data_IF_692644930868
#
_entry.id   IF_692644930868
#
_cell.length_a   1.000
_cell.length_b   1.000
_cell.length_c   1.000
_cell.angle_alpha   90.00
_cell.angle_beta   90.00
_cell.angle_gamma   90.00
#
_symmetry.space_group_name_H-M   'P 1'
#
loop_
_entity.id
_entity.type
_entity.pdbx_description
1 polymer ?
#
# COMPACT_ATOMS: atom_id res chain seq x y z
N UNK A 1 -11.26 0.03 -9.35
CA UNK A 1 -9.89 0.12 -8.88
C UNK A 1 -9.02 -1.04 -8.88
N UNK A 2 -8.02 -1.56 -9.66
CA UNK A 2 -7.31 -3.13 -9.59
C UNK A 2 -6.56 -3.34 -7.79
N UNK A 3 -6.93 -4.61 -7.55
CA UNK A 3 -7.04 -5.24 -6.37
C UNK A 3 -5.77 -5.24 -5.57
N UNK A 4 -4.39 -5.02 -6.78
CA UNK A 4 -3.05 -4.76 -6.68
C UNK A 4 -2.95 -3.07 -6.49
N UNK A 5 -3.47 -2.49 -7.17
CA UNK A 5 -3.56 -0.57 -7.01
C UNK A 5 -3.63 -0.39 -5.71
N UNK A 6 -5.15 -0.88 -4.89
CA UNK A 6 -6.20 -0.42 -3.68
C UNK A 6 -5.13 -1.08 -2.47
N UNK A 7 -4.25 -2.12 -3.01
CA UNK A 7 -3.34 -2.93 -1.82
C UNK A 7 -2.17 -2.04 -1.81
N UNK A 8 -1.27 -1.41 -2.59
CA UNK A 8 -0.59 -0.62 -2.39
C UNK A 8 -0.62 0.90 -1.47
N UNK A 9 -1.60 1.07 -1.92
CA UNK A 9 -2.45 2.47 -1.52
C UNK A 9 -3.01 2.27 -0.21
N UNK A 10 -2.60 0.88 0.60
CA UNK A 10 -3.28 0.55 1.50
C UNK A 10 -4.67 0.69 2.02
N UNK A 11 -5.80 1.02 0.86
CA UNK A 11 -7.20 0.28 1.06
C UNK A 11 -7.51 -0.65 1.74
N UNK A 12 -7.11 -1.58 1.88
CA UNK A 12 -7.05 -3.02 2.34
C UNK A 12 -5.77 -3.76 2.66
N UNK A 13 -6.13 -4.35 3.51
CA UNK A 13 -4.70 -5.51 4.02
C UNK A 13 -5.30 -6.49 4.50
N UNK A 14 -4.01 -7.69 4.96
CA UNK A 14 -4.55 -9.16 5.05
C UNK A 14 -4.17 -8.80 6.81
N UNK A 15 -4.78 -8.55 7.68
CA UNK A 15 -4.45 -8.57 9.29
C UNK A 15 -3.92 -10.28 9.79
N UNK A 16 -2.00 -10.06 9.80
CA UNK A 16 -1.94 -11.46 10.90
C UNK A 16 -2.48 -11.39 12.33
N UNK A 17 -2.99 -10.76 12.86
CA UNK A 17 -3.31 -10.97 14.12
C UNK A 17 -4.89 -11.11 14.37
N UNK A 18 -5.36 -11.28 13.15
CA UNK A 18 -7.21 -12.08 13.36
C UNK A 18 -6.77 -13.32 11.66
N UNK A 19 -5.89 -14.09 12.26
CA UNK A 19 -6.21 -15.31 11.50
C UNK A 19 -5.87 -15.07 10.05
N UNK A 20 -5.44 -14.08 9.26
CA UNK A 20 -4.90 -13.17 8.28
C UNK A 20 -6.75 -12.74 7.14
N UNK A 21 -7.02 -12.63 8.22
CA UNK A 21 -8.19 -11.82 7.31
C UNK A 21 -8.28 -10.72 6.87
N UNK A 22 -8.78 -10.63 5.52
CA UNK A 22 -8.61 -9.05 4.51
C UNK A 22 -9.25 -8.25 5.49
N UNK A 23 -8.76 -7.02 5.34
CA UNK A 23 -9.74 -6.18 5.89
C UNK A 23 -9.80 -4.35 5.01
N UNK A 24 -11.26 -4.20 5.01
CA UNK A 24 -11.04 -3.20 4.04
C UNK A 24 -11.45 -1.84 4.36
N UNK A 25 -10.71 -0.80 4.69
CA UNK A 25 -10.54 0.62 5.14
C UNK A 25 -11.16 1.66 4.90
N UNK A 26 -11.59 1.50 3.14
CA UNK A 26 -12.47 2.57 2.55
C UNK A 26 -13.99 2.72 2.46
N UNK A 27 -14.74 3.46 2.71
CA UNK A 27 -16.18 3.82 2.33
C UNK A 27 -16.19 3.16 0.66
N UNK A 28 -17.51 2.44 0.45
CA UNK A 28 -17.52 1.75 -0.36
C UNK A 28 -17.57 0.60 -0.55
N UNK A 29 -18.21 -0.53 -0.20
CA UNK A 29 -18.25 -1.74 0.23
C UNK A 29 -17.07 -2.57 -0.92
N UNK A 30 -16.20 -3.25 -0.86
CA UNK A 30 -15.79 -4.40 -1.93
C UNK A 30 -16.73 -5.47 -0.93
N UNK A 31 -17.86 -6.03 -1.04
CA UNK A 31 -17.90 -6.89 0.21
C UNK A 31 -17.58 -8.25 -0.03
N UNK A 32 -16.91 -8.44 -1.53
CA UNK A 32 -16.65 -9.81 -1.99
C UNK A 32 -15.28 -10.01 -1.22
N UNK A 33 -14.58 -9.21 -0.82
CA UNK A 33 -13.09 -9.00 -0.32
C UNK A 33 -13.45 -8.99 1.40
N UNK A 34 -13.58 -7.90 1.94
CA UNK A 34 -13.63 -7.74 3.31
C UNK A 34 -14.46 -9.06 4.11
N UNK A 35 -13.15 -9.10 5.42
CA UNK A 35 -13.81 -10.41 5.79
C UNK A 35 -13.53 -11.96 5.66
N UNK A 36 -12.97 -11.96 4.30
CA UNK A 36 -12.26 -13.26 4.08
C UNK A 36 -10.79 -13.39 4.27
N UNK A 37 -10.48 -14.70 4.46
CA UNK A 37 -9.51 -14.93 5.06
C UNK A 37 -8.35 -15.47 3.54
N UNK A 38 -6.94 -15.14 4.04
CA UNK A 38 -5.87 -16.02 3.14
C UNK A 38 -6.07 -17.06 3.00
N UNK A 39 -5.91 -17.38 2.06
CA UNK A 39 -6.16 -19.25 1.39
C UNK A 39 -4.85 -19.90 2.02
N UNK A 40 -4.61 -21.23 2.42
CA UNK A 40 -4.14 -21.99 3.40
C UNK A 40 -2.55 -22.10 2.27
N UNK A 41 -3.01 -22.23 1.21
CA UNK A 41 -1.84 -22.27 -0.40
C UNK A 41 -1.17 -21.18 0.00
N UNK A 42 -1.20 -19.87 0.57
CA UNK A 42 -0.55 -18.64 0.68
C UNK A 42 0.77 -19.18 2.05
N UNK A 43 -0.05 -20.14 2.89
CA UNK A 43 0.83 -20.09 4.55
C UNK A 43 1.55 -20.69 4.61
N UNK A 44 1.10 -22.16 3.75
CA UNK A 44 2.02 -23.80 3.70
C UNK A 44 1.86 -24.13 2.22
N UNK A 45 2.42 -23.46 1.77
CA UNK A 45 2.49 -23.94 0.07
C UNK A 45 3.75 -24.85 -0.43
N UNK A 46 3.16 -25.72 -0.67
CA UNK A 46 4.61 -27.02 -0.85
C UNK A 46 5.61 -26.66 -1.82
N UNK A 47 6.08 -25.44 -2.06
CA UNK A 47 7.45 -24.61 -2.73
C UNK A 47 7.13 -23.53 -1.54
N UNK A 48 8.23 -23.92 -0.18
CA UNK A 48 8.49 -22.93 0.72
C UNK A 48 8.85 -21.05 0.32
N UNK A 49 9.34 -21.35 -1.45
CA UNK A 49 9.71 -20.08 -1.32
C UNK A 49 8.43 -19.17 -2.26
N UNK A 50 7.12 -20.30 -1.88
CA UNK A 50 6.35 -18.76 -2.75
C UNK A 50 5.27 -18.63 -1.32
N UNK A 51 5.65 -19.01 0.12
CA UNK A 51 5.37 -18.51 0.90
C UNK A 51 4.96 -17.05 1.44
N UNK A 52 4.29 -16.46 1.86
CA UNK A 52 4.47 -14.89 1.75
C UNK A 52 4.68 -14.81 3.24
N UNK A 53 5.32 -13.66 3.22
CA UNK A 53 6.01 -13.00 4.34
C UNK A 53 5.47 -12.68 5.46
N UNK A 54 5.22 -13.07 6.93
CA UNK A 54 4.37 -12.71 7.70
C UNK A 54 4.89 -11.25 8.52
N UNK A 55 6.46 -11.02 8.02
CA UNK A 55 6.58 -9.94 8.84
C UNK A 55 6.68 -8.74 7.81
N UNK A 56 6.51 -9.10 6.60
CA UNK A 56 5.42 -8.27 5.12
C UNK A 56 4.34 -7.80 5.64
N UNK A 57 3.62 -8.88 5.73
CA UNK A 57 2.07 -8.82 6.19
C UNK A 57 1.86 -7.85 7.34
N UNK A 58 2.29 -8.43 8.27
CA UNK A 58 2.56 -7.43 9.91
C UNK A 58 2.84 -5.80 9.35
N UNK A 59 3.88 -5.17 8.69
CA UNK A 59 4.49 -4.78 8.95
C UNK A 59 3.39 -3.43 8.34
N UNK A 60 2.83 -4.16 6.74
CA UNK A 60 1.62 -3.99 5.73
C UNK A 60 0.45 -3.40 6.33
N UNK A 61 0.46 -4.31 7.74
CA UNK A 61 -1.05 -4.12 8.09
C UNK A 61 -0.94 -2.59 8.63
N UNK A 62 -0.05 -2.73 9.31
CA UNK A 62 0.08 -1.55 10.99
C UNK A 62 0.27 -0.37 9.47
N UNK A 63 0.62 -0.09 8.34
CA UNK A 63 0.80 1.04 7.73
C UNK A 63 -0.64 1.40 7.31
N UNK A 64 -1.24 0.43 6.75
CA UNK A 64 -2.49 0.35 6.41
C UNK A 64 -3.68 0.92 7.72
N UNK A 65 -3.19 0.48 8.84
CA UNK A 65 -4.01 0.80 9.89
C UNK A 65 -3.57 2.43 10.35
N UNK A 66 -2.42 2.45 9.73
CA UNK A 66 -2.06 4.22 10.47
C UNK A 66 -2.47 5.56 9.49
N UNK A 67 -2.42 4.78 7.80
CA UNK A 67 -2.81 5.59 6.85
C UNK A 67 -4.78 5.70 7.22
N UNK A 68 -5.59 4.61 7.62
CA UNK A 68 -6.84 4.59 7.22
C UNK A 68 -7.00 4.70 8.94
N UNK A 69 -6.35 5.33 10.29
CA UNK A 69 -6.57 5.59 11.64
C UNK A 69 -7.02 6.95 11.85
N UNK A 70 -7.79 7.44 11.92
CA UNK A 70 -8.46 9.24 12.34
C UNK A 70 -8.48 10.14 10.95
N UNK A 71 -9.62 10.44 10.95
CA UNK A 71 -10.16 11.33 10.00
C UNK A 71 -9.70 12.95 9.59
N UNK A 72 -10.49 12.99 8.38
CA UNK A 72 -9.99 14.53 8.04
C UNK A 72 -8.45 14.58 7.46
N UNK A 73 -7.57 13.67 7.96
CA UNK A 73 -5.86 13.58 7.29
C UNK A 73 -5.95 13.26 6.10
N UNK A 74 -6.60 11.45 6.27
CA UNK A 74 -6.68 10.81 4.99
C UNK A 74 -7.57 11.69 4.01
N UNK A 75 -8.42 12.29 3.84
CA UNK A 75 -8.94 13.31 3.02
C UNK A 75 -8.49 14.51 3.04
N UNK A 76 -6.87 14.39 3.22
CA UNK A 76 -6.03 16.15 2.94
C UNK A 76 -4.34 15.36 2.16
N UNK A 77 -4.15 14.14 2.65
CA UNK A 77 -2.93 13.46 1.84
C UNK A 77 -3.10 13.12 0.37
N UNK A 78 -2.46 13.92 -0.60
CA UNK A 78 -2.27 13.32 -1.90
C UNK A 78 -2.36 11.17 -1.97
N UNK A 79 -2.38 10.32 -2.48
CA UNK A 79 -2.09 9.39 -2.56
C UNK A 79 -0.64 9.04 -3.42
N UNK A 80 0.20 9.07 -2.45
CA UNK A 80 1.81 9.28 -3.12
C UNK A 80 2.48 7.70 -2.46
N UNK A 81 1.38 6.68 -1.92
CA UNK A 81 2.60 5.65 -1.60
C UNK A 81 2.58 4.40 -2.86
N UNK A 82 2.54 4.73 -4.27
CA UNK A 82 2.74 3.86 -5.19
C UNK A 82 3.95 4.19 -5.38
N UNK A 83 5.35 3.43 -5.29
CA UNK A 83 6.38 3.52 -6.06
C UNK A 83 6.64 3.15 -7.27
N UNK A 84 7.42 3.97 -7.57
CA UNK A 84 8.15 3.85 -9.33
C UNK A 84 8.83 2.18 -9.65
N UNK A 85 8.37 1.55 -10.39
CA UNK A 85 8.81 0.59 -11.23
C UNK A 85 10.36 0.95 -11.51
N UNK A 86 11.26 0.02 -11.90
CA UNK A 86 12.54 0.37 -12.54
C UNK A 86 11.85 0.26 -13.83
N UNK A 87 12.76 1.67 -14.67
CA UNK A 87 12.32 1.66 -16.31
C UNK A 87 10.75 2.37 -16.05
N UNK A 88 10.35 2.70 -15.83
CA UNK A 88 9.41 4.01 -15.80
C UNK A 88 9.27 5.46 -15.72
N UNK A 89 8.31 5.91 -16.46
CA UNK A 89 8.17 7.16 -16.15
C UNK A 89 7.85 8.05 -15.16
N UNK A 90 9.14 8.27 -14.68
CA UNK A 90 9.12 8.73 -13.04
C UNK A 90 7.90 10.16 -13.32
N UNK A 91 8.59 10.86 -14.63
CA UNK A 91 7.97 11.67 -14.73
C UNK A 91 6.57 12.06 -15.23
N UNK A 92 6.26 11.46 -15.97
CA UNK A 92 5.28 11.35 -16.25
C UNK A 92 4.08 10.16 -15.51
N UNK A 93 4.45 9.52 -14.77
CA UNK A 93 3.33 8.75 -13.59
C UNK A 93 3.13 9.86 -12.24
N UNK A 94 3.96 11.03 -11.90
CA UNK A 94 3.99 12.45 -10.91
C UNK A 94 2.98 13.27 -11.69
N UNK A 95 3.21 13.62 -12.66
CA UNK A 95 2.54 14.97 -13.46
C UNK A 95 0.70 14.44 -13.71
N UNK A 96 0.83 12.68 -14.05
CA UNK A 96 -0.65 12.40 -14.09
C UNK A 96 -1.70 12.18 -12.68
N UNK A 97 -0.23 12.29 -11.36
CA UNK A 97 -0.60 11.85 -10.29
C UNK A 97 -1.56 13.36 -9.66
N UNK A 98 -2.10 12.61 -8.10
CA UNK A 98 -2.73 14.11 -7.40
C UNK A 98 -1.50 14.74 -6.73
N UNK A 99 -1.73 16.07 -6.98
CA UNK A 99 -0.71 16.97 -5.95
C UNK A 99 0.44 16.76 -6.79
N UNK A 100 0.57 17.00 -8.36
CA UNK A 100 2.14 16.72 -8.78
C UNK A 100 2.91 17.44 -8.79
N UNK A 101 2.95 19.13 -8.37
CA UNK A 101 3.89 20.03 -8.15
C UNK A 101 4.90 19.15 -6.81
N UNK A 102 4.00 19.36 -5.43
CA UNK A 102 4.41 18.85 -4.30
C UNK A 102 4.98 17.80 -4.55
N UNK A 103 4.68 16.47 -5.00
CA UNK A 103 4.33 15.00 -5.54
C UNK A 103 6.21 15.29 -5.76
N UNK A 104 6.40 16.10 -7.00
CA UNK A 104 7.66 16.42 -7.72
C UNK A 104 8.87 17.22 -6.98
N UNK A 105 8.15 17.46 -5.98
CA UNK A 105 9.11 19.06 -4.92
C UNK A 105 9.53 18.17 -3.76
N UNK A 106 9.17 17.13 -3.19
CA UNK A 106 9.61 15.42 -2.50
C UNK A 106 10.33 14.64 -2.86
N UNK A 107 9.87 14.53 -4.60
CA UNK A 107 10.97 13.81 -5.05
C UNK A 107 12.24 13.76 -5.65
N UNK A 108 12.46 15.30 -5.81
CA UNK A 108 13.37 15.76 -6.01
C UNK A 108 14.39 15.86 -4.92
N UNK A 109 14.04 16.07 -3.39
CA UNK A 109 14.06 16.71 -1.98
C UNK A 109 15.08 15.25 -1.66
N UNK A 110 13.99 14.48 -1.71
CA UNK A 110 15.14 12.80 -1.14
C UNK A 110 15.80 12.15 -2.26
N UNK A 111 15.94 12.61 -3.87
CA UNK A 111 16.92 12.08 -4.43
C UNK A 111 18.27 13.06 -4.53
N UNK A 112 17.83 14.33 -3.75
CA UNK A 112 18.75 15.09 -3.88
C UNK A 112 19.70 15.14 -2.16
N UNK A 113 18.89 15.23 -1.36
CA UNK A 113 18.79 15.41 -0.42
C UNK A 113 20.12 14.04 0.41
N UNK A 114 20.30 13.13 0.06
CA UNK A 114 20.98 11.97 0.28
C UNK A 114 22.30 12.15 -0.02
N UNK A 115 22.55 13.75 -0.33
CA UNK A 115 24.35 14.05 -0.69
C UNK A 115 24.73 14.90 0.44
N UNK A 116 23.94 15.35 1.58
CA UNK A 116 24.40 15.91 2.41
C UNK A 116 24.46 15.55 3.73
N UNK A 117 25.91 14.97 4.15
CA UNK A 117 26.59 14.09 5.18
C UNK A 117 28.31 14.83 4.94
#
# INVERSE_FOLDING_TARGET
MDVHHAFDIYLWAINPYDDYKITWFAPGNNADLDGRRLHESALTPSNRNLRVSDCALYWHFEQAVLKNMRGEAAEQWPDWEHDFGEGEDVIGAIMEGPDPAERMELELSMRLGAGER
#
